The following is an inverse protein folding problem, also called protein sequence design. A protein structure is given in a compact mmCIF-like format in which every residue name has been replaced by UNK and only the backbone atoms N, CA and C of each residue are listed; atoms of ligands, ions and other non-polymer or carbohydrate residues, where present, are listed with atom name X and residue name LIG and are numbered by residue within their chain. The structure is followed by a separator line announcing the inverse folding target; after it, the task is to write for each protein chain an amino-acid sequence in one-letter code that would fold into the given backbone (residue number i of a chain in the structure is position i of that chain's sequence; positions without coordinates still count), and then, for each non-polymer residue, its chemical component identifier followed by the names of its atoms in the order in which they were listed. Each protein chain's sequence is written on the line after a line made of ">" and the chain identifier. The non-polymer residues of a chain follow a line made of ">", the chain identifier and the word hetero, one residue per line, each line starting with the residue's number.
data_IF_076910768996
#
_entry.id   IF_076910768996
#
_cell.length_a   1.000
_cell.length_b   1.000
_cell.length_c   1.000
_cell.angle_alpha   90.00
_cell.angle_beta   90.00
_cell.angle_gamma   90.00
#
_symmetry.space_group_name_H-M   'P 1'
#
loop_
_entity.id
_entity.type
_entity.pdbx_description
1 polymer ?
#
# COMPACT_ATOMS: atom_id res chain seq x y z
N UNK A 1 4.07 -18.45 -18.46
CA UNK A 1 5.12 -18.73 -18.98
C UNK A 1 5.52 -20.02 -18.84
N UNK A 2 5.87 -20.88 -19.46
CA UNK A 2 6.13 -21.72 -19.38
C UNK A 2 8.01 -21.19 -18.99
N UNK A 3 9.05 -21.91 -18.21
CA UNK A 3 10.07 -21.42 -17.93
C UNK A 3 11.30 -20.89 -18.55
N UNK A 4 11.36 -21.21 -19.45
CA UNK A 4 12.27 -21.58 -20.46
C UNK A 4 12.68 -20.54 -21.34
N UNK A 5 12.19 -19.20 -21.29
CA UNK A 5 12.92 -17.65 -22.04
C UNK A 5 13.17 -17.03 -20.65
N UNK A 6 13.41 -17.17 -19.73
CA UNK A 6 14.95 -15.91 -18.93
C UNK A 6 16.04 -15.96 -19.53
N UNK A 7 16.02 -14.97 -20.89
CA UNK A 7 17.33 -14.74 -21.38
C UNK A 7 18.36 -14.28 -20.16
N UNK A 8 18.23 -14.13 -18.85
CA UNK A 8 19.17 -13.80 -17.85
C UNK A 8 20.13 -15.25 -17.54
N UNK A 9 19.32 -16.48 -17.36
CA UNK A 9 19.87 -17.37 -16.47
C UNK A 9 21.01 -17.84 -17.63
N UNK A 10 22.40 -18.17 -17.11
CA UNK A 10 23.52 -18.57 -17.91
C UNK A 10 23.29 -20.25 -19.05
N UNK A 11 24.16 -20.20 -20.12
CA UNK A 11 23.70 -21.43 -20.46
C UNK A 11 24.21 -22.80 -19.83
N UNK A 12 25.43 -22.41 -18.90
CA UNK A 12 25.51 -24.09 -17.94
C UNK A 12 25.09 -24.24 -16.97
N UNK A 13 23.85 -23.05 -16.43
CA UNK A 13 22.54 -23.53 -15.84
C UNK A 13 21.27 -24.05 -16.75
N UNK A 14 21.08 -23.82 -17.35
CA UNK A 14 20.15 -24.81 -18.45
C UNK A 14 20.47 -25.48 -18.75
N UNK A 15 21.36 -26.36 -19.48
CA UNK A 15 22.03 -27.12 -19.98
C UNK A 15 21.97 -28.20 -19.00
N UNK A 16 20.90 -29.65 -19.73
CA UNK A 16 20.79 -30.04 -18.23
C UNK A 16 22.18 -31.55 -18.71
N UNK A 17 22.19 -31.68 -17.78
CA UNK A 17 23.69 -33.22 -17.57
C UNK A 17 23.35 -34.21 -18.16
N UNK A 18 23.99 -35.00 -18.86
CA UNK A 18 23.76 -36.13 -19.93
C UNK A 18 23.05 -37.15 -18.82
N UNK A 19 24.06 -37.59 -17.54
CA UNK A 19 23.45 -38.26 -16.29
C UNK A 19 21.97 -37.89 -16.03
N UNK A 20 21.36 -36.88 -16.48
CA UNK A 20 19.83 -36.59 -15.90
C UNK A 20 18.65 -37.05 -17.40
N UNK A 21 19.56 -37.12 -18.47
CA UNK A 21 18.76 -37.47 -19.58
C UNK A 21 18.16 -38.95 -19.68
N UNK A 22 19.10 -39.79 -18.94
CA UNK A 22 18.38 -41.33 -18.88
C UNK A 22 17.25 -41.90 -17.44
N UNK A 23 16.83 -40.94 -17.31
CA UNK A 23 15.16 -40.73 -16.14
C UNK A 23 14.22 -39.93 -16.65
N UNK A 24 14.37 -39.33 -18.24
CA UNK A 24 13.22 -39.17 -19.39
C UNK A 24 11.87 -39.93 -20.00
N UNK A 25 10.92 -39.96 -19.65
CA UNK A 25 9.81 -39.53 -20.96
C UNK A 25 9.02 -38.30 -21.21
N UNK A 26 8.63 -37.72 -20.42
CA UNK A 26 7.15 -37.22 -20.40
C UNK A 26 7.39 -35.28 -19.86
N UNK A 27 8.56 -35.08 -19.17
CA UNK A 27 8.31 -33.36 -18.91
C UNK A 27 8.81 -32.31 -19.62
N UNK A 28 7.96 -31.49 -19.83
CA UNK A 28 8.57 -30.10 -20.50
C UNK A 28 9.15 -29.05 -19.27
N UNK A 29 9.61 -29.29 -18.27
CA UNK A 29 10.92 -28.91 -17.02
C UNK A 29 11.78 -28.54 -17.47
N UNK A 30 12.47 -27.71 -18.01
CA UNK A 30 14.17 -27.62 -18.54
C UNK A 30 15.00 -27.54 -17.52
N UNK A 31 14.06 -26.94 -15.93
CA UNK A 31 15.22 -26.33 -14.62
C UNK A 31 14.94 -27.56 -13.73
N UNK A 32 14.46 -29.15 -13.80
CA UNK A 32 14.21 -30.19 -13.08
C UNK A 32 15.37 -30.59 -12.28
N UNK A 33 16.87 -30.43 -13.22
CA UNK A 33 18.04 -31.07 -12.34
C UNK A 33 18.52 -29.77 -11.27
N UNK A 34 17.79 -28.68 -11.29
CA UNK A 34 18.64 -27.49 -10.23
C UNK A 34 17.02 -27.75 -8.89
N UNK A 35 16.65 -28.66 -9.04
CA UNK A 35 15.73 -28.65 -7.96
C UNK A 35 16.13 -29.87 -7.12
N UNK A 36 15.88 -29.92 -5.44
CA UNK A 36 16.53 -31.01 -4.79
C UNK A 36 16.11 -31.80 -5.18
N UNK A 37 14.58 -32.23 -5.23
CA UNK A 37 13.58 -33.52 -5.65
C UNK A 37 13.17 -33.04 -7.17
N UNK A 38 13.58 -34.29 -8.11
CA UNK A 38 13.45 -33.57 -9.08
C UNK A 38 11.59 -33.85 -10.04
N UNK A 39 10.87 -34.47 -9.04
CA UNK A 39 9.75 -34.98 -8.98
C UNK A 39 8.75 -33.49 -8.74
N UNK A 40 9.23 -32.82 -7.53
CA UNK A 40 8.55 -32.08 -6.82
C UNK A 40 8.21 -30.33 -7.83
N UNK A 41 7.26 -30.05 -7.50
CA UNK A 41 6.49 -28.79 -7.96
C UNK A 41 7.55 -27.39 -7.90
N UNK A 42 8.21 -26.37 -8.68
CA UNK A 42 8.54 -25.15 -8.31
C UNK A 42 8.77 -24.45 -6.37
N UNK A 43 9.33 -24.70 -5.97
CA UNK A 43 9.04 -24.28 -4.45
C UNK A 43 9.20 -22.34 -4.59
N UNK A 44 7.77 -21.98 -3.96
CA UNK A 44 7.89 -20.30 -4.44
C UNK A 44 8.18 -19.51 -3.03
N UNK A 45 9.40 -19.34 -3.20
CA UNK A 45 10.23 -18.68 -1.96
C UNK A 45 9.72 -17.45 -1.97
N UNK A 46 8.58 -16.97 -2.27
CA UNK A 46 8.10 -15.52 -2.12
C UNK A 46 7.28 -15.13 -1.09
N UNK A 47 6.87 -15.94 0.04
CA UNK A 47 6.29 -15.53 0.67
C UNK A 47 6.89 -16.95 2.21
N UNK A 48 6.18 -16.32 3.54
CA UNK A 48 6.50 -16.99 4.55
C UNK A 48 6.05 -18.33 4.75
N UNK A 49 6.47 -19.71 4.59
CA UNK A 49 6.11 -20.72 4.83
C UNK A 49 5.94 -20.83 6.34
N UNK A 50 4.75 -22.04 6.53
CA UNK A 50 4.19 -22.32 7.71
C UNK A 50 5.14 -23.49 8.13
N UNK A 51 5.24 -23.16 9.23
CA UNK A 51 5.55 -24.36 10.21
C UNK A 51 5.43 -25.90 9.53
N UNK A 52 5.99 -26.89 9.58
CA UNK A 52 6.15 -28.14 8.99
C UNK A 52 5.06 -29.07 10.02
N UNK A 53 5.15 -28.29 11.47
CA UNK A 53 4.49 -29.42 12.77
C UNK A 53 5.80 -29.57 13.87
N UNK A 54 5.17 -30.08 14.55
CA UNK A 54 5.76 -30.81 15.69
C UNK A 54 5.41 -32.37 15.70
N UNK A 55 5.92 -33.78 15.45
CA UNK A 55 5.90 -34.68 15.36
C UNK A 55 6.73 -35.23 16.19
N UNK A 56 6.40 -36.36 17.21
CA UNK A 56 7.08 -36.73 18.39
C UNK A 56 7.04 -38.69 17.69
N UNK A 57 7.98 -39.12 17.31
CA UNK A 57 8.40 -40.35 17.02
C UNK A 57 8.73 -41.13 17.83
N UNK A 58 8.18 -42.46 18.25
CA UNK A 58 8.88 -43.25 19.25
C UNK A 58 9.19 -44.51 18.74
N UNK A 59 10.27 -45.08 19.01
CA UNK A 59 10.88 -46.73 18.70
C UNK A 59 10.07 -47.39 19.96
N UNK A 60 9.30 -48.13 19.93
CA UNK A 60 9.70 -49.05 20.89
C UNK A 60 10.53 -50.42 20.55
N UNK A 61 11.46 -50.67 21.46
CA UNK A 61 12.98 -51.49 22.01
C UNK A 61 12.22 -52.13 22.94
N UNK A 62 12.33 -53.18 23.40
CA UNK A 62 12.04 -54.40 24.33
C UNK A 62 11.37 -53.36 25.46
N UNK A 63 10.22 -53.24 24.59
CA UNK A 63 9.18 -52.16 26.00
C UNK A 63 9.60 -51.23 26.14
N UNK A 64 10.56 -50.69 26.06
CA UNK A 64 11.19 -48.78 26.62
C UNK A 64 10.73 -48.58 24.99
N UNK A 65 9.77 -47.18 24.95
CA UNK A 65 9.92 -46.29 23.73
C UNK A 65 11.34 -44.80 24.05
N UNK A 66 12.02 -45.16 22.72
CA UNK A 66 13.13 -44.72 22.73
C UNK A 66 12.63 -43.65 21.44
N UNK A 67 13.33 -42.47 21.39
CA UNK A 67 13.25 -41.24 20.33
C UNK A 67 13.94 -42.16 19.61
N UNK A 68 13.27 -41.67 18.33
CA UNK A 68 13.43 -41.74 16.56
C UNK A 68 14.44 -40.69 16.32
N UNK A 69 15.70 -41.01 15.71
CA UNK A 69 16.65 -40.16 14.59
C UNK A 69 16.26 -39.55 13.71
N UNK A 70 15.16 -37.98 14.00
CA UNK A 70 14.84 -37.68 12.78
C UNK A 70 15.64 -36.74 12.25
N UNK A 71 17.08 -36.92 12.82
CA UNK A 71 17.86 -36.18 11.52
C UNK A 71 18.25 -34.68 12.04
N UNK A 72 17.06 -33.75 12.29
CA UNK A 72 17.08 -32.27 12.77
C UNK A 72 17.34 -32.28 14.00
N UNK A 73 18.56 -31.24 14.07
CA UNK A 73 19.49 -30.87 15.21
C UNK A 73 18.50 -30.59 16.29
N UNK A 74 17.26 -29.22 15.58
CA UNK A 74 16.24 -28.98 16.46
C UNK A 74 15.66 -29.65 17.21
N UNK A 75 14.77 -31.08 16.63
CA UNK A 75 14.39 -31.88 16.99
C UNK A 75 15.17 -32.63 18.63
N UNK A 76 16.49 -32.79 18.05
CA UNK A 76 17.18 -33.72 19.19
C UNK A 76 17.33 -32.69 20.28
N UNK A 77 17.49 -31.90 20.65
CA UNK A 77 17.89 -30.86 21.52
C UNK A 77 16.67 -30.56 21.82
N UNK A 78 15.46 -30.51 21.49
CA UNK A 78 14.32 -30.20 22.14
C UNK A 78 13.65 -31.02 23.86
N UNK A 79 13.89 -29.72 24.29
CA UNK A 79 13.80 -29.97 25.79
C UNK A 79 11.98 -30.43 25.78
N UNK A 80 11.42 -30.38 25.08
CA UNK A 80 9.73 -30.57 25.84
C UNK A 80 9.32 -32.00 24.31
N UNK A 81 10.22 -32.49 23.66
CA UNK A 81 9.88 -33.60 23.12
C UNK A 81 9.44 -35.10 23.96
N UNK A 82 8.03 -35.02 23.81
CA UNK A 82 7.35 -36.51 24.62
C UNK A 82 6.47 -35.13 25.50
N UNK A 83 5.97 -34.15 25.15
CA UNK A 83 5.71 -33.43 26.90
C UNK A 83 4.40 -34.01 26.31
N UNK A 84 3.34 -34.06 27.47
CA UNK A 84 2.36 -34.86 27.60
C UNK A 84 1.42 -33.32 27.86
N UNK A 85 -0.03 -32.89 27.40
CA UNK A 85 -1.14 -32.55 27.04
C UNK A 85 -1.60 -31.80 29.05
N UNK A 86 -1.16 -33.06 29.93
CA UNK A 86 -1.75 -33.33 31.14
C UNK A 86 -1.07 -32.38 32.12
N UNK A 87 -0.35 -32.27 31.52
CA UNK A 87 0.92 -31.46 32.67
C UNK A 87 0.38 -29.99 32.54
N UNK A 88 0.06 -29.48 31.38
CA UNK A 88 -0.84 -28.40 31.23
C UNK A 88 -1.90 -27.82 32.15
N UNK A 89 -2.79 -29.59 32.31
CA UNK A 89 -4.42 -28.79 33.46
C UNK A 89 -4.24 -29.17 34.86
N UNK A 90 -3.08 -29.60 34.74
CA UNK A 90 -2.73 -29.28 36.61
C UNK A 90 -2.14 -28.15 36.60
N UNK A 91 -1.16 -26.81 36.05
CA UNK A 91 -1.22 -25.93 36.09
C UNK A 91 -1.98 -24.91 36.09
N UNK A 92 -3.41 -25.05 35.18
CA UNK A 92 -4.41 -24.24 34.96
C UNK A 92 -5.59 -24.85 36.07
N UNK A 93 -5.30 -25.87 36.55
CA UNK A 93 -6.52 -26.04 38.48
C UNK A 93 -5.61 -25.30 39.11
N UNK A 94 -4.14 -25.08 39.14
CA UNK A 94 -3.57 -24.76 40.19
C UNK A 94 -3.68 -23.06 40.19
N UNK A 95 -3.92 -22.18 39.08
CA UNK A 95 -3.79 -21.05 38.63
C UNK A 95 -5.80 -20.91 38.80
N UNK A 96 -6.45 -21.96 38.62
CA UNK A 96 -7.99 -21.60 39.36
C UNK A 96 -8.40 -21.57 40.41
N UNK A 97 -7.50 -22.63 40.74
CA UNK A 97 -7.67 -22.32 42.92
C UNK A 97 -6.79 -20.97 43.52
N UNK A 98 -6.11 -20.34 43.07
CA UNK A 98 -5.29 -18.93 43.26
C UNK A 98 -6.66 -18.04 42.90
N UNK A 99 -6.69 -17.97 41.46
CA UNK A 99 -7.87 -17.02 41.23
C UNK A 99 -9.30 -17.44 41.99
N UNK A 100 -9.72 -18.39 42.47
CA UNK A 100 -10.66 -18.90 43.60
C UNK A 100 -10.40 -17.64 44.84
N UNK A 101 -9.07 -18.17 45.10
CA UNK A 101 -8.74 -17.38 46.53
C UNK A 101 -8.15 -15.79 46.83
N UNK A 102 -7.95 -15.81 45.64
CA UNK A 102 -8.26 -14.13 45.14
C UNK A 102 -9.19 -13.27 44.96
N UNK A 103 -10.34 -13.95 44.53
CA UNK A 103 -11.92 -13.18 44.42
C UNK A 103 -11.54 -12.58 45.73
N UNK A 104 -11.99 -11.23 45.94
CA UNK A 104 -12.47 -10.37 47.28
C UNK A 104 -13.92 -11.48 47.75
N UNK A 105 -14.10 -12.20 49.08
CA UNK A 105 -15.14 -12.25 49.80
C UNK A 105 -16.20 -11.33 49.50
N UNK A 106 -17.33 -11.39 48.58
CA UNK A 106 -18.39 -10.66 48.37
C UNK A 106 -19.48 -9.94 49.81
N UNK A 107 -18.66 -10.65 50.29
CA UNK A 107 -19.29 -10.56 51.78
C UNK A 107 -18.35 -9.65 53.08
N UNK A 108 -17.34 -9.70 52.76
CA UNK A 108 -16.62 -8.63 54.00
C UNK A 108 -17.10 -7.30 54.06
N UNK A 109 -17.92 -6.32 55.01
CA UNK A 109 -18.39 -5.46 55.07
C UNK A 109 -17.73 -4.43 54.54
N UNK A 110 -18.07 -3.27 53.67
CA UNK A 110 -17.27 -2.21 52.99
C UNK A 110 -16.57 -1.64 54.13
N UNK A 111 -15.30 -1.38 53.60
CA UNK A 111 -13.86 -0.96 54.18
C UNK A 111 -14.36 0.44 54.04
N UNK A 112 -14.98 1.29 54.85
CA UNK A 112 -15.46 2.58 54.66
C UNK A 112 -14.39 4.09 53.84
N UNK A 113 -12.61 3.04 53.67
CA UNK A 113 -11.94 4.15 52.75
C UNK A 113 -11.97 4.56 51.70
N UNK A 114 -12.72 3.46 50.78
CA UNK A 114 -13.06 4.12 49.79
C UNK A 114 -13.89 5.54 49.50
N UNK A 115 -14.44 5.68 50.57
CA UNK A 115 -15.55 7.40 50.28
C UNK A 115 -14.69 8.65 50.58
N UNK A 116 -13.36 8.87 51.18
CA UNK A 116 -12.66 9.76 51.08
C UNK A 116 -11.95 10.43 49.76
N UNK A 117 -11.35 8.55 49.54
CA UNK A 117 -10.79 9.04 47.59
C UNK A 117 -11.33 9.26 46.56
N UNK A 118 -12.89 9.18 46.98
CA UNK A 118 -13.63 9.56 45.72
C UNK A 118 -13.79 11.14 45.80
N UNK A 119 -14.08 11.66 47.15
CA UNK A 119 -14.44 13.08 47.21
C UNK A 119 -13.06 13.84 46.72
N UNK A 120 -11.73 13.50 47.06
CA UNK A 120 -10.35 14.10 46.59
C UNK A 120 -10.85 13.63 45.01
N UNK A 121 -10.55 12.96 44.56
CA UNK A 121 -10.68 12.37 43.02
C UNK A 121 -11.68 13.36 42.17
N UNK A 122 -12.62 13.61 42.83
CA UNK A 122 -13.76 14.13 42.05
C UNK A 122 -13.39 15.46 42.22
N UNK A 123 -12.49 16.41 43.14
CA UNK A 123 -12.48 17.79 43.49
C UNK A 123 -10.87 17.82 42.26
N UNK A 124 -10.20 16.95 42.19
CA UNK A 124 -9.11 16.68 41.05
C UNK A 124 -9.66 16.15 39.56
N UNK A 125 -10.67 16.30 39.45
CA UNK A 125 -11.81 16.17 38.26
C UNK A 125 -11.29 14.97 37.47
N UNK A 126 -10.94 14.02 38.20
CA UNK A 126 -10.74 12.19 37.40
C UNK A 126 -12.10 11.74 37.90
N UNK A 127 -12.49 11.68 36.50
CA UNK A 127 -13.38 10.24 36.89
C UNK A 127 -13.08 8.53 37.07
N UNK A 128 -13.77 8.06 37.96
CA UNK A 128 -13.37 6.84 38.69
C UNK A 128 -13.54 5.91 36.89
N UNK A 129 -13.94 6.31 36.17
CA UNK A 129 -14.01 5.26 34.72
C UNK A 129 -12.45 5.52 33.93
N UNK A 130 -11.34 6.61 34.27
CA UNK A 130 -10.14 7.04 33.94
C UNK A 130 -8.95 5.96 34.56
N UNK A 131 -9.95 5.46 36.08
CA UNK A 131 -8.40 4.60 37.02
C UNK A 131 -8.95 3.42 36.73
N UNK A 132 -10.16 2.85 36.65
CA UNK A 132 -10.49 1.44 36.39
C UNK A 132 -9.56 0.74 35.02
N UNK A 133 -9.20 1.51 34.07
CA UNK A 133 -8.58 1.20 33.24
C UNK A 133 -6.94 2.18 33.56
N UNK A 134 -6.34 1.52 34.15
CA UNK A 134 -5.00 1.97 34.92
C UNK A 134 -4.42 2.86 33.72
N UNK A 135 -4.08 3.64 33.41
CA UNK A 135 -3.78 4.47 32.16
C UNK A 135 -2.90 5.60 32.39
N UNK A 136 -2.92 5.57 34.05
CA UNK A 136 -1.37 6.21 34.89
C UNK A 136 -0.45 5.93 34.52
N UNK A 137 0.33 5.74 32.35
CA UNK A 137 0.90 5.28 32.01
C UNK A 137 2.20 6.64 32.48
N UNK A 138 3.59 6.57 32.65
CA UNK A 138 4.38 7.78 33.00
C UNK A 138 4.74 8.80 31.55
N UNK A 139 4.36 9.50 30.97
CA UNK A 139 4.27 10.10 30.19
C UNK A 139 5.77 10.14 29.19
N UNK A 140 6.95 9.72 30.07
CA UNK A 140 8.23 9.35 29.36
C UNK A 140 7.78 7.75 28.96
N UNK A 141 7.84 7.21 29.63
CA UNK A 141 7.43 5.72 29.14
C UNK A 141 6.60 4.91 28.12
N UNK A 142 5.71 5.99 27.77
CA UNK A 142 4.64 5.83 26.87
C UNK A 142 5.14 5.86 25.43
N UNK A 143 4.83 4.12 25.00
CA UNK A 143 5.14 3.78 23.84
C UNK A 143 4.95 4.83 22.67
N UNK A 144 5.81 5.60 21.59
CA UNK A 144 5.28 6.47 20.23
C UNK A 144 4.24 5.97 19.35
N UNK A 145 4.03 4.83 19.82
CA UNK A 145 2.63 3.99 19.37
C UNK A 145 1.57 4.26 19.89
N UNK A 146 0.53 5.11 19.02
CA UNK A 146 -0.96 5.17 19.82
C UNK A 146 -1.51 4.51 19.39
N UNK A 147 -2.02 3.77 20.38
CA UNK A 147 -3.31 2.64 20.43
C UNK A 147 -4.64 2.38 20.02
N UNK A 148 -4.56 4.02 19.58
CA UNK A 148 -6.15 4.42 19.07
C UNK A 148 -6.12 4.35 17.17
N UNK A 149 -5.27 4.52 16.90
CA UNK A 149 -4.95 4.10 15.51
C UNK A 149 -4.62 2.19 14.86
N UNK A 150 -5.34 2.22 14.63
CA UNK A 150 -5.25 0.78 14.03
C UNK A 150 -4.50 0.83 12.73
N UNK A 151 -3.12 0.33 12.42
CA UNK A 151 -2.12 -0.18 11.23
C UNK A 151 -3.20 -0.53 9.73
N UNK A 152 -2.59 -0.30 8.70
CA UNK A 152 -3.32 -0.19 7.38
C UNK A 152 -3.53 -2.14 7.00
N UNK A 153 -2.39 -2.10 7.51
CA UNK A 153 -2.08 -3.83 7.15
C UNK A 153 -3.47 -4.72 7.93
N UNK A 154 -3.69 -4.40 9.51
CA UNK A 154 -4.51 -5.10 10.21
C UNK A 154 -6.03 -5.12 9.42
N UNK A 155 -6.05 -3.76 9.12
CA UNK A 155 -7.61 -3.67 8.26
C UNK A 155 -7.53 -4.33 7.23
N UNK A 156 -6.58 -5.00 6.76
CA UNK A 156 -6.48 -5.82 5.43
C UNK A 156 -6.33 -7.42 5.74
N UNK A 157 -6.44 -7.71 6.64
CA UNK A 157 -6.02 -9.01 7.37
C UNK A 157 -6.81 -10.24 6.63
N UNK A 158 -7.65 -9.84 6.17
CA UNK A 158 -8.84 -10.82 4.98
C UNK A 158 -8.76 -10.24 3.71
N UNK A 159 -8.02 -9.63 3.37
CA UNK A 159 -8.17 -8.63 1.79
C UNK A 159 -7.15 -9.33 0.72
N UNK A 160 -6.43 -10.02 0.78
CA UNK A 160 -5.54 -10.49 0.02
C UNK A 160 -4.41 -11.77 0.27
N UNK A 161 -4.03 -12.61 -0.16
CA UNK A 161 -3.11 -13.40 0.24
C UNK A 161 -1.83 -12.87 -0.91
N UNK A 162 -0.64 -12.89 0.23
CA UNK A 162 0.58 -12.66 0.25
C UNK A 162 0.76 -10.83 0.82
N UNK A 163 -0.29 -10.32 1.77
CA UNK A 163 0.30 -9.87 2.61
C UNK A 163 0.86 -8.06 2.38
N UNK A 164 0.80 -7.92 1.15
CA UNK A 164 1.03 -6.72 0.65
C UNK A 164 -0.25 -5.72 0.46
N UNK A 165 -0.15 -4.74 1.46
CA UNK A 165 -1.20 -3.49 1.25
C UNK A 165 -1.01 -2.73 0.32
N UNK A 166 -2.14 -3.37 -1.12
CA UNK A 166 -2.04 -2.47 -2.35
C UNK A 166 -2.91 -1.00 -1.37
N UNK A 167 -2.31 0.19 -0.90
CA UNK A 167 -3.15 1.59 -0.67
C UNK A 167 -3.64 1.20 -2.24
N UNK A 168 -5.15 1.77 -2.18
CA UNK A 168 -6.09 2.14 -3.09
C UNK A 168 -6.88 0.56 -3.78
N UNK A 169 -6.16 -0.48 -3.87
CA UNK A 169 -6.68 -1.77 -4.23
C UNK A 169 -8.09 -2.37 -3.08
N UNK A 170 -6.97 -2.17 -1.65
CA UNK A 170 -8.41 -2.36 -1.00
C UNK A 170 -8.87 -1.14 0.11
N UNK A 171 -8.78 -0.02 -0.43
CA UNK A 171 -8.61 1.40 0.39
C UNK A 171 -9.71 2.00 -0.30
N UNK A 172 -10.76 2.85 0.76
CA UNK A 172 -12.01 3.42 0.07
C UNK A 172 -11.52 4.48 -1.05
N UNK A 173 -10.18 4.70 -1.08
CA UNK A 173 -9.42 5.28 -2.26
C UNK A 173 -9.12 4.80 -3.59
N UNK A 174 -10.25 4.98 -4.51
CA UNK A 174 -10.50 4.10 -5.99
C UNK A 174 -9.51 4.26 -6.49
N UNK A 175 -8.50 3.11 -7.19
CA UNK A 175 -7.40 3.17 -8.35
C UNK A 175 -8.32 3.70 -9.73
N UNK A 176 -7.59 4.82 -10.58
CA UNK A 176 -8.05 5.16 -11.62
C UNK A 176 -7.42 4.19 -12.74
N UNK A 177 -6.89 2.93 -12.86
CA UNK A 177 -6.57 2.27 -13.93
C UNK A 177 -6.48 0.84 -13.83
N UNK A 178 -6.88 -0.04 -14.29
CA UNK A 178 -6.86 -1.37 -14.12
C UNK A 178 -5.49 -2.40 -14.59
N UNK A 179 -4.73 -1.21 -14.68
CA UNK A 179 -3.22 -1.80 -15.39
C UNK A 179 -2.16 -1.62 -13.72
N UNK A 180 -1.12 -2.04 -13.53
CA UNK A 180 -0.77 -2.17 -12.17
C UNK A 180 0.31 -1.21 -11.06
N UNK A 181 -0.37 -0.07 -12.08
CA UNK A 181 0.57 1.29 -11.52
C UNK A 181 -0.74 1.84 -10.31
N UNK A 182 -0.03 2.47 -9.59
CA UNK A 182 -0.53 2.91 -8.38
C UNK A 182 -1.00 4.24 -8.77
N UNK A 183 -2.01 5.07 -9.40
CA UNK A 183 -2.28 5.88 -9.61
C UNK A 183 -3.43 6.61 -8.46
N UNK A 184 -3.11 7.53 -7.60
CA UNK A 184 -3.92 8.28 -7.12
C UNK A 184 -5.33 8.42 -7.40
N UNK A 185 -6.34 8.66 -6.92
CA UNK A 185 -7.81 9.49 -7.84
C UNK A 185 -7.58 10.92 -7.58
N UNK A 186 -7.72 11.56 -8.93
CA UNK A 186 -7.74 12.43 -9.00
C UNK A 186 -8.65 13.66 -8.48
N UNK A 187 -7.95 14.44 -7.14
CA UNK A 187 -9.01 14.69 -5.69
C UNK A 187 -9.66 16.30 -6.83
N UNK A 188 -10.96 16.93 -6.19
CA UNK A 188 -11.26 17.83 -6.58
C UNK A 188 -10.25 19.05 -7.28
N UNK A 189 -9.67 19.18 -6.19
CA UNK A 189 -8.39 20.73 -6.51
C UNK A 189 -7.62 20.23 -7.00
N UNK A 190 -7.13 18.86 -7.61
CA UNK A 190 -6.12 18.40 -8.90
C UNK A 190 -7.23 18.51 -9.69
N UNK A 191 -7.77 18.06 -9.93
CA UNK A 191 -9.04 17.92 -11.31
C UNK A 191 -8.99 20.02 -11.53
N UNK A 192 -9.22 21.04 -10.69
CA UNK A 192 -9.06 22.08 -11.16
C UNK A 192 -7.94 22.25 -11.63
N UNK A 193 -6.88 21.83 -11.03
CA UNK A 193 -5.22 22.59 -11.61
C UNK A 193 -4.69 21.62 -12.78
N UNK A 194 -5.03 20.48 -12.96
CA UNK A 194 -4.99 19.67 -14.41
C UNK A 194 -5.38 20.87 -15.61
N UNK A 195 -6.72 21.21 -14.96
CA UNK A 195 -7.43 22.17 -16.33
C UNK A 195 -6.97 23.40 -16.54
N UNK A 196 -6.76 23.92 -15.47
CA UNK A 196 -5.45 25.15 -15.45
C UNK A 196 -4.29 25.01 -16.60
N UNK A 197 -3.54 24.16 -15.93
CA UNK A 197 -2.36 23.06 -16.96
C UNK A 197 -2.87 23.01 -18.18
N UNK A 198 -4.13 22.74 -18.95
CA UNK A 198 -4.18 22.24 -20.18
C UNK A 198 -4.79 23.30 -20.64
N UNK A 199 -5.56 24.51 -19.96
CA UNK A 199 -5.72 25.82 -20.47
C UNK A 199 -4.51 26.75 -20.89
N UNK A 200 -3.46 26.55 -20.42
CA UNK A 200 -2.25 27.20 -20.09
C UNK A 200 -1.14 26.98 -21.20
N UNK A 201 -1.17 25.20 -21.53
CA UNK A 201 -0.39 24.83 -22.98
C UNK A 201 -1.29 25.35 -23.68
N UNK A 202 -2.45 24.88 -23.76
CA UNK A 202 -3.14 25.87 -25.11
C UNK A 202 -2.77 27.22 -25.48
N UNK A 203 -3.00 28.30 -24.71
CA UNK A 203 -2.68 29.95 -24.83
C UNK A 203 -1.15 29.85 -25.07
N UNK A 204 -0.12 28.85 -24.20
CA UNK A 204 1.47 29.03 -24.84
C UNK A 204 1.41 28.36 -26.17
N UNK A 205 0.67 27.26 -26.29
CA UNK A 205 0.98 27.19 -27.74
C UNK A 205 0.54 28.15 -28.86
N UNK A 206 -0.58 28.33 -28.77
CA UNK A 206 -1.59 29.78 -29.60
C UNK A 206 -0.40 30.63 -29.56
N UNK A 207 0.09 31.21 -28.59
CA UNK A 207 1.17 32.18 -28.76
C UNK A 207 2.53 32.02 -29.39
N UNK A 208 3.16 30.93 -29.27
CA UNK A 208 4.10 30.47 -30.05
C UNK A 208 4.11 30.27 -31.65
N UNK A 209 2.55 29.80 -31.86
CA UNK A 209 2.23 29.71 -33.41
C UNK A 209 1.93 31.35 -33.99
N UNK A 210 1.50 32.03 -32.93
CA UNK A 210 1.53 33.07 -33.55
C UNK A 210 2.83 34.12 -33.59
N UNK A 211 3.56 34.06 -32.58
CA UNK A 211 5.13 34.02 -32.80
C UNK A 211 6.03 33.79 -34.44
N UNK A 212 6.00 32.54 -33.93
CA UNK A 212 6.77 32.01 -34.96
C UNK A 212 5.98 31.97 -36.53
N UNK A 213 4.47 32.31 -36.63
CA UNK A 213 4.10 32.96 -37.86
C UNK A 213 4.59 34.68 -38.24
N UNK A 214 4.51 35.48 -37.38
CA UNK A 214 4.99 36.63 -37.33
C UNK A 214 6.54 36.67 -37.36
N UNK A 215 7.63 35.64 -36.91
CA UNK A 215 9.11 35.83 -37.26
C UNK A 215 9.33 35.13 -38.82
N UNK A 216 8.22 34.47 -39.34
CA UNK A 216 8.31 33.37 -40.59
C UNK A 216 8.43 34.63 -41.82
N UNK A 217 6.80 35.80 -40.86
CA UNK A 217 6.78 36.59 -42.23
C UNK A 217 7.99 38.11 -42.25
N UNK A 218 8.51 37.96 -41.08
CA UNK A 218 9.78 38.93 -41.11
C UNK A 218 10.41 38.61 -42.14
N UNK A 219 10.82 36.91 -41.48
CA UNK A 219 12.32 36.55 -42.86
C UNK A 219 11.75 36.09 -44.30
N UNK A 220 10.92 36.28 -44.63
CA UNK A 220 10.13 36.64 -45.74
C UNK A 220 10.62 37.97 -45.92
N UNK A 221 9.94 38.83 -45.33
CA UNK A 221 10.14 40.30 -45.92
C UNK A 221 11.88 40.32 -45.98
N UNK A 222 12.68 40.16 -45.00
CA UNK A 222 13.91 40.55 -45.04
C UNK A 222 14.52 39.71 -46.32
N UNK A 223 14.11 39.09 -46.77
CA UNK A 223 14.48 38.07 -47.86
C UNK A 223 14.86 38.78 -49.21
N UNK A 224 13.68 39.73 -49.02
CA UNK A 224 13.20 40.83 -50.29
C UNK A 224 14.37 42.02 -49.98
N UNK A 225 14.56 42.02 -49.36
CA UNK A 225 15.74 43.65 -48.63
C UNK A 225 17.31 43.27 -48.27
N UNK A 226 18.40 43.50 -49.50
CA UNK A 226 19.62 42.86 -49.06
C UNK A 226 20.65 43.65 -48.54
N UNK A 227 19.93 44.38 -47.66
CA UNK A 227 20.77 44.85 -46.37
C UNK A 227 20.10 44.52 -45.21
N UNK A 228 19.21 44.02 -44.92
CA UNK A 228 18.27 43.54 -43.84
C UNK A 228 19.17 42.76 -42.90
N UNK A 229 19.61 42.97 -41.55
CA UNK A 229 20.23 42.40 -40.11
C UNK A 229 19.61 41.01 -40.10
N UNK A 230 20.70 39.99 -39.47
CA UNK A 230 19.82 38.87 -39.53
C UNK A 230 18.95 38.87 -38.35
N UNK A 231 18.10 37.79 -38.55
CA UNK A 231 16.81 38.11 -37.43
C UNK A 231 16.62 37.12 -36.49
N UNK A 232 16.97 37.15 -34.70
CA UNK A 232 17.18 35.92 -34.38
C UNK A 232 15.43 35.38 -34.31
N UNK A 233 16.13 34.09 -34.70
CA UNK A 233 14.84 32.86 -34.94
C UNK A 233 13.98 32.48 -33.75
N UNK A 234 14.52 32.69 -32.63
CA UNK A 234 13.78 32.46 -31.50
C UNK A 234 12.61 33.07 -31.02
N UNK A 235 11.38 32.12 -30.35
CA UNK A 235 10.47 32.96 -29.82
C UNK A 235 10.29 32.83 -28.56
N UNK A 236 10.46 34.37 -28.28
CA UNK A 236 10.47 34.62 -26.95
C UNK A 236 9.07 33.80 -26.14
N UNK A 237 10.33 33.57 -24.90
CA UNK A 237 9.29 33.12 -23.83
C UNK A 237 8.37 33.71 -22.70
N UNK A 238 6.90 33.49 -22.76
CA UNK A 238 6.15 34.19 -22.08
C UNK A 238 5.61 33.82 -20.87
N UNK A 239 6.29 34.40 -19.72
CA UNK A 239 6.06 33.30 -18.56
C UNK A 239 4.12 33.96 -17.76
N UNK A 240 3.73 34.64 -18.66
CA UNK A 240 2.18 34.93 -18.23
C UNK A 240 1.35 33.76 -18.85
N UNK A 241 2.16 33.01 -18.92
CA UNK A 241 1.26 31.66 -19.68
C UNK A 241 1.86 30.00 -19.13
N UNK A 242 2.81 30.02 -18.16
CA UNK A 242 3.30 29.18 -17.05
C UNK A 242 2.23 29.37 -16.14
N UNK A 243 1.56 28.51 -15.55
CA UNK A 243 0.61 28.16 -14.27
C UNK A 243 1.73 28.03 -13.22
N UNK A 244 2.85 27.93 -13.19
CA UNK A 244 4.19 27.96 -12.09
C UNK A 244 4.62 29.09 -11.86
N UNK A 245 5.01 29.96 -13.06
CA UNK A 245 5.52 31.21 -13.06
C UNK A 245 4.34 32.60 -12.64
N UNK A 246 3.37 32.39 -12.98
CA UNK A 246 1.76 33.25 -12.89
C UNK A 246 0.57 32.58 -12.53
N UNK A 247 0.49 31.45 -11.49
CA UNK A 247 -0.56 31.33 -11.03
C UNK A 247 -2.04 32.08 -11.17
N UNK A 248 -1.74 32.90 -10.34
CA UNK A 248 -2.92 33.73 -10.40
C UNK A 248 -3.31 34.44 -11.04
N UNK A 249 -2.82 35.09 -12.23
CA UNK A 249 -2.76 35.08 -13.73
C UNK A 249 -3.53 34.83 -14.42
N UNK A 250 -3.03 33.33 -14.44
CA UNK A 250 -4.01 32.02 -15.54
C UNK A 250 -4.77 31.51 -14.40
N UNK A 251 -5.20 31.44 -13.58
CA UNK A 251 -6.71 31.31 -12.93
C UNK A 251 -7.44 32.34 -13.35
N UNK A 252 -7.25 33.57 -13.20
CA UNK A 252 -8.19 34.70 -13.63
C UNK A 252 -8.54 34.40 -15.15
N UNK A 253 -7.33 34.27 -15.99
CA UNK A 253 -7.46 34.06 -17.06
C UNK A 253 -8.65 33.14 -17.50
N UNK A 254 -8.33 31.62 -17.21
CA UNK A 254 -9.35 31.02 -17.07
C UNK A 254 -10.67 31.08 -16.19
N UNK A 255 -10.86 31.96 -15.44
CA UNK A 255 -11.92 31.78 -15.31
C UNK A 255 -12.96 33.08 -15.94
N UNK A 256 -12.16 33.61 -16.50
CA UNK A 256 -12.79 34.82 -17.72
C UNK A 256 -13.48 34.24 -18.53
N UNK A 257 -12.72 33.11 -19.52
CA UNK A 257 -12.76 32.12 -20.35
C UNK A 257 -14.23 31.56 -20.04
N UNK A 258 -14.05 30.79 -18.96
CA UNK A 258 -15.30 29.87 -18.58
C UNK A 258 -16.09 30.78 -18.35
N UNK A 259 -16.79 32.00 -18.00
CA UNK A 259 -17.64 33.13 -18.30
C UNK A 259 -17.66 33.39 -19.65
N UNK A 260 -17.16 33.72 -20.70
CA UNK A 260 -17.35 33.77 -21.93
C UNK A 260 -17.86 32.40 -22.66
N UNK A 261 -17.37 31.32 -22.00
CA UNK A 261 -17.87 30.06 -22.25
C UNK A 261 -19.41 29.99 -22.18
N UNK A 262 -19.63 29.87 -20.77
CA UNK A 262 -21.37 30.18 -20.23
C UNK A 262 -21.94 30.70 -20.96
N UNK A 263 -21.50 32.23 -21.51
CA UNK A 263 -22.39 33.25 -21.72
C UNK A 263 -22.75 32.78 -23.61
N UNK A 264 -21.45 32.55 -23.89
CA UNK A 264 -21.52 31.81 -25.44
C UNK A 264 -22.30 30.43 -25.19
N UNK A 265 -22.75 29.89 -24.77
CA UNK A 265 -23.39 28.10 -24.33
C UNK A 265 -24.71 29.06 -23.84
N UNK A 266 -25.24 30.16 -23.38
CA UNK A 266 -26.73 30.33 -23.03
C UNK A 266 -27.13 31.34 -24.55
N UNK A 267 -26.45 31.76 -25.03
CA UNK A 267 -26.69 32.38 -26.70
C UNK A 267 -27.04 31.23 -27.50
N UNK A 268 -26.24 30.34 -27.36
CA UNK A 268 -26.67 28.89 -28.16
C UNK A 268 -28.21 28.93 -28.34
N UNK A 269 -28.12 28.30 -26.22
CA UNK A 269 -29.01 27.67 -25.87
C UNK A 269 -30.55 28.46 -26.94
N UNK A 270 -30.36 30.06 -26.03
CA UNK A 270 -31.59 30.95 -26.55
C UNK A 270 -31.85 30.70 -28.23
N UNK A 271 -30.51 30.61 -28.92
CA UNK A 271 -31.09 30.83 -30.15
C UNK A 271 -31.76 29.56 -30.81
N UNK A 272 -31.57 28.58 -29.89
CA UNK A 272 -31.85 27.13 -30.85
C UNK A 272 -33.61 26.98 -30.25
N UNK A 273 -33.96 27.50 -28.76
CA UNK A 273 -35.24 27.62 -28.00
C UNK A 273 -35.93 28.92 -29.11
N UNK A 274 -35.04 29.57 -29.94
CA UNK A 274 -36.34 30.55 -30.87
C UNK A 274 -36.40 29.93 -32.25
N UNK A 275 -35.39 28.74 -32.67
CA UNK A 275 -35.83 27.88 -33.80
C UNK A 275 -36.23 26.88 -33.88
N UNK A 276 -36.38 26.26 -32.20
CA UNK A 276 -37.22 25.01 -32.28
C UNK A 276 -38.04 25.08 -31.35
N UNK A 277 -38.44 25.92 -30.26
CA UNK A 277 -39.52 25.49 -29.44
C UNK A 277 -40.36 26.34 -29.36
N UNK A 278 -41.25 26.19 -30.48
CA UNK A 278 -42.82 26.88 -30.95
C UNK A 278 -43.30 25.23 -30.82
N UNK A 279 -43.67 24.96 -29.84
CA UNK A 279 -44.61 24.17 -29.71
C UNK A 279 -45.19 24.14 -27.87
#
# INVERSE_FOLDING_TARGET
>A
MTGNDNSYIPKFISNVPWYYRELQDTSNDAFRHQRRDPTDSSIEQGGPSAGTGINDTFKVVDGVKLKEDEGDFAAKRDRWHGYDAAEWDEIFSKWDSIKKSKKPQTNAPDDSDDTDYELELQELGIDRKEFTKGFVEDPVERSIRERKYTPAYILAINANEGGKIRIGKDSTRGIANDDSDFVRQISKDERDLNQMQQFAWEQNKQYESQKSRELYQKQLADLSNPSAEAVDTTVPVELGFSVEASPTLMMMKKKEEDKKKKEAGEKRKRSLLDRYGSE
#
